data_IF_422647781245
#
_entry.id   IF_422647781245
#
_cell.length_a   1.000
_cell.length_b   1.000
_cell.length_c   1.000
_cell.angle_alpha   90.00
_cell.angle_beta   90.00
_cell.angle_gamma   90.00
#
_symmetry.space_group_name_H-M   'P 1'
#
loop_
_entity.id
_entity.type
_entity.pdbx_description
1 polymer ?
#
# COMPACT_ATOMS: atom_id res chain seq x y z
N UNK A 1 8.75 0.25 9.06
CA UNK A 1 8.93 -0.91 9.37
C UNK A 1 9.18 -1.97 8.98
N UNK A 2 9.52 -3.36 9.06
CA UNK A 2 9.05 -4.62 8.03
C UNK A 2 7.96 -5.21 8.26
N UNK A 3 6.91 -5.22 7.31
CA UNK A 3 5.90 -5.98 7.35
C UNK A 3 5.65 -7.45 6.65
N UNK A 4 6.72 -7.48 5.76
CA UNK A 4 7.13 -9.06 5.67
C UNK A 4 8.35 -9.24 5.41
N UNK A 5 8.42 -9.72 6.25
CA UNK A 5 10.38 -10.57 6.83
C UNK A 5 10.68 -11.27 5.81
N UNK A 6 9.76 -12.31 5.21
CA UNK A 6 9.93 -13.50 3.82
C UNK A 6 10.41 -12.38 2.84
N UNK A 7 10.16 -11.73 2.45
CA UNK A 7 10.60 -10.72 1.44
C UNK A 7 11.37 -9.60 1.85
N UNK A 8 11.44 -8.79 2.44
CA UNK A 8 12.34 -7.89 2.75
C UNK A 8 11.12 -6.25 2.26
N UNK A 9 9.68 -6.72 2.89
CA UNK A 9 8.60 -5.71 2.43
C UNK A 9 8.80 -4.68 3.54
N UNK A 10 8.92 -3.74 3.31
CA UNK A 10 8.72 -2.52 4.55
C UNK A 10 7.30 -2.04 4.28
N UNK A 11 6.67 -0.93 5.59
CA UNK A 11 5.50 -0.16 5.66
C UNK A 11 5.77 0.76 4.06
N UNK A 12 6.62 1.60 4.15
CA UNK A 12 7.47 2.46 3.02
C UNK A 12 7.08 1.61 1.58
N UNK A 13 7.25 0.72 1.46
CA UNK A 13 7.28 0.27 0.22
C UNK A 13 6.05 0.02 -0.28
N UNK A 14 5.12 -0.62 0.81
CA UNK A 14 3.73 -0.65 0.76
C UNK A 14 3.14 1.28 0.09
N UNK A 15 3.18 2.09 1.14
CA UNK A 15 2.91 3.19 0.68
C UNK A 15 3.41 3.59 -0.39
N UNK A 16 4.59 3.48 -1.01
CA UNK A 16 4.57 4.16 -2.51
C UNK A 16 4.75 3.55 -3.51
N UNK A 17 4.17 2.03 -3.25
CA UNK A 17 3.56 1.63 -4.50
C UNK A 17 2.01 1.74 -4.77
N UNK A 18 1.57 2.83 -3.58
CA UNK A 18 -0.01 3.45 -3.79
C UNK A 18 0.17 4.70 -4.12
N UNK A 19 1.13 5.38 -4.24
CA UNK A 19 2.04 6.65 -4.34
C UNK A 19 2.21 6.97 -5.83
N UNK A 20 2.90 5.36 -6.38
CA UNK A 20 3.09 5.17 -7.90
C UNK A 20 1.89 4.74 -8.37
N UNK A 21 0.77 4.76 -7.71
CA UNK A 21 -0.53 5.04 -8.63
C UNK A 21 -0.86 2.96 -8.44
N UNK A 22 -0.76 2.21 -7.56
CA UNK A 22 -1.31 1.01 -7.05
C UNK A 22 -2.57 1.39 -5.90
N UNK A 23 -3.96 0.55 -6.71
CA UNK A 23 -5.29 0.99 -5.75
C UNK A 23 -5.62 -0.43 -4.97
N UNK A 24 -5.10 -1.71 -5.42
CA UNK A 24 -5.52 -2.27 -4.64
C UNK A 24 -4.14 -2.96 -3.68
N UNK A 25 -4.84 -4.24 -2.44
CA UNK A 25 -3.25 -4.65 -2.26
C UNK A 25 -3.24 -5.63 -3.13
N UNK A 26 -4.18 -6.02 -4.13
CA UNK A 26 -3.25 -7.28 -5.32
C UNK A 26 -2.64 -6.73 -6.31
N UNK A 27 -2.88 -5.87 -6.67
CA UNK A 27 -1.45 -5.06 -7.13
C UNK A 27 -0.32 -4.52 -6.07
N UNK A 28 -0.44 -4.07 -4.88
CA UNK A 28 0.58 -3.95 -4.30
C UNK A 28 1.67 -5.71 -4.06
N UNK A 29 0.77 -6.36 -3.87
CA UNK A 29 1.17 -8.13 -3.86
C UNK A 29 2.12 -8.14 -5.42
N UNK A 30 1.53 -7.85 -5.90
CA UNK A 30 2.19 -7.96 -7.39
C UNK A 30 3.24 -7.49 -7.65
N UNK A 31 3.39 -5.97 -7.36
CA UNK A 31 4.82 -5.61 -7.64
C UNK A 31 5.76 -5.84 -6.45
N UNK A 32 5.29 -6.43 -4.98
CA UNK A 32 6.16 -6.41 -4.31
C UNK A 32 6.62 -7.90 -3.55
N UNK A 33 5.88 -8.66 -4.04
CA UNK A 33 5.45 -10.40 -3.49
C UNK A 33 5.67 -10.09 -2.17
N UNK A 34 4.72 -9.32 -1.26
CA UNK A 34 4.46 -9.53 -0.39
C UNK A 34 3.47 -10.85 0.22
N UNK A 35 3.83 -11.43 1.42
CA UNK A 35 3.03 -12.55 1.41
C UNK A 35 2.69 -13.31 0.74
N UNK A 36 3.44 -13.72 -0.02
CA UNK A 36 3.56 -14.67 -1.35
C UNK A 36 4.49 -16.12 -0.80
N UNK A 37 4.98 -15.85 0.38
CA UNK A 37 5.74 -17.30 1.15
C UNK A 37 4.67 -17.75 2.67
N UNK A 38 4.52 -17.04 3.56
CA UNK A 38 3.88 -17.66 4.83
C UNK A 38 3.17 -16.82 4.63
N UNK A 39 2.36 -16.08 4.29
CA UNK A 39 1.38 -15.69 4.31
C UNK A 39 0.70 -14.66 5.69
N UNK A 40 1.52 -14.08 6.62
CA UNK A 40 1.48 -14.38 8.30
C UNK A 40 1.11 -12.50 8.29
N UNK A 41 1.97 -12.13 7.44
CA UNK A 41 1.42 -10.37 7.18
C UNK A 41 0.70 -10.30 6.77
N UNK A 42 -0.36 -10.88 5.66
CA UNK A 42 -0.85 -10.86 5.22
C UNK A 42 -2.30 -9.26 4.97
N UNK A 43 -2.90 -9.64 6.78
CA UNK A 43 -3.81 -8.98 7.10
C UNK A 43 -2.70 -7.54 7.69
N UNK A 44 -1.68 -7.41 8.02
CA UNK A 44 -1.40 -6.21 8.28
C UNK A 44 -1.33 -5.35 7.26
N UNK A 45 -0.57 -6.03 5.80
CA UNK A 45 -0.25 -5.58 4.48
C UNK A 45 -1.54 -4.88 3.91
N UNK A 46 -2.74 -6.03 3.84
CA UNK A 46 -3.89 -5.60 3.07
C UNK A 46 -4.56 -4.04 4.19
N UNK A 47 -3.98 -4.09 5.56
CA UNK A 47 -5.08 -2.78 6.19
C UNK A 47 -3.75 -1.72 5.87
N UNK A 48 -2.59 -1.92 5.78
CA UNK A 48 -1.38 -0.97 5.31
C UNK A 48 -2.50 -0.14 4.30
N UNK A 49 -2.14 -0.99 3.00
CA UNK A 49 -2.46 -0.78 1.84
C UNK A 49 -3.45 -0.09 2.01
N UNK A 50 -5.12 -0.52 2.34
CA UNK A 50 -6.14 0.40 2.46
C UNK A 50 -6.10 1.38 2.60
N UNK A 51 -5.49 1.44 4.12
CA UNK A 51 -5.39 3.22 4.78
C UNK A 51 -4.57 3.88 3.54
N UNK A 52 -3.61 3.42 2.76
CA UNK A 52 -2.80 3.81 2.12
C UNK A 52 -3.13 4.61 0.90
N UNK A 53 -4.26 3.61 0.63
CA UNK A 53 -5.38 4.31 -1.03
C UNK A 53 -6.38 5.22 -0.23
N UNK A 54 -6.96 5.12 0.99
CA UNK A 54 -7.87 5.73 0.83
C UNK A 54 -7.36 7.25 1.68
N UNK A 55 -6.10 7.42 2.10
CA UNK A 55 -5.54 8.40 2.71
C UNK A 55 -4.83 9.50 0.63
N UNK A 56 -4.42 8.45 0.23
CA UNK A 56 -4.18 9.10 -1.20
C UNK A 56 -5.23 9.42 -2.15
N UNK A 57 -6.64 9.00 -2.19
CA UNK A 57 -7.72 9.51 -2.43
C UNK A 57 -8.05 10.85 -1.86
N UNK A 58 -8.12 11.33 -0.49
CA UNK A 58 -8.49 12.14 0.15
C UNK A 58 -7.25 13.42 -0.11
N UNK A 59 -5.92 13.03 -0.33
CA UNK A 59 -5.22 14.00 -0.90
C UNK A 59 -5.76 14.46 -2.31
N UNK A 60 -6.11 13.78 -2.98
CA UNK A 60 -6.30 13.97 -3.90
C UNK A 60 -7.93 15.07 -4.20
N UNK A 61 -8.55 14.86 -3.82
CA UNK A 61 -9.44 15.23 -3.31
C UNK A 61 -9.31 16.44 -2.78
N UNK A 62 -8.72 16.76 -1.93
CA UNK A 62 -8.37 17.66 -0.84
C UNK A 62 -7.37 18.91 -2.13
N UNK A 63 -6.66 18.28 -3.25
CA UNK A 63 -6.53 19.45 -4.58
C UNK A 63 -7.00 19.80 -5.14
N UNK A 64 -8.71 18.68 -5.70
CA UNK A 64 -9.42 19.47 -6.50
C UNK A 64 -10.24 20.32 -5.72
N UNK A 65 -10.08 20.69 -4.33
CA UNK A 65 -11.11 21.47 -3.78
C UNK A 65 -10.63 22.72 -3.83
N UNK A 66 -8.80 22.85 -3.88
CA UNK A 66 -8.13 23.84 -3.53
C UNK A 66 -7.86 24.50 -4.85
N UNK A 67 -7.66 23.95 -5.48
CA UNK A 67 -7.72 24.13 -7.42
C UNK A 67 -8.95 25.45 -7.78
N UNK A 68 -10.09 25.71 -7.26
CA UNK A 68 -11.28 26.56 -7.69
C UNK A 68 -11.04 27.64 -7.10
#
# INVERSE_FOLDING_TARGET
MYVCVCKGVTDHQIRQQVSDGARSWREVREATGCATQCGKCACMAKSLTREAVQNARLEADMSLAYAV
#
